data_IF_644712861474
#
_entry.id   IF_644712861474
#
_cell.length_a   1.000
_cell.length_b   1.000
_cell.length_c   1.000
_cell.angle_alpha   90.00
_cell.angle_beta   90.00
_cell.angle_gamma   90.00
#
_symmetry.space_group_name_H-M   'P 1'
#
loop_
_entity.id
_entity.type
_entity.pdbx_description
1 polymer ?
#
# COMPACT_ATOMS: atom_id res chain seq x y z
N UNK A 1 -4.36 27.01 27.81
CA UNK A 1 -4.29 25.69 27.69
C UNK A 1 -4.62 25.23 26.29
N UNK A 2 -3.46 24.40 25.89
CA UNK A 2 -3.32 23.56 24.15
C UNK A 2 -4.65 23.11 24.42
N UNK A 3 -5.40 23.07 23.55
CA UNK A 3 -6.39 22.18 22.87
C UNK A 3 -6.08 20.89 22.14
N UNK A 4 -5.00 20.20 22.42
CA UNK A 4 -4.42 19.44 22.02
C UNK A 4 -5.11 17.88 22.11
N UNK A 5 -5.60 17.53 20.78
CA UNK A 5 -6.55 15.76 20.63
C UNK A 5 -5.04 15.19 19.94
N UNK A 6 -4.78 13.99 20.53
CA UNK A 6 -4.52 13.05 20.07
C UNK A 6 -4.82 12.95 18.29
N UNK A 7 -4.23 12.17 17.76
CA UNK A 7 -4.28 11.47 16.36
C UNK A 7 -5.41 10.11 16.59
N UNK A 8 -5.39 9.56 17.78
CA UNK A 8 -6.23 8.36 17.97
C UNK A 8 -8.16 9.16 18.75
N UNK A 9 -7.92 10.05 19.31
CA UNK A 9 -9.01 11.06 19.86
C UNK A 9 -9.66 11.79 18.36
N UNK A 10 -8.94 12.19 17.18
CA UNK A 10 -9.33 12.52 16.49
C UNK A 10 -9.67 11.44 15.39
N UNK A 11 -9.06 10.57 15.28
CA UNK A 11 -9.87 9.13 14.31
C UNK A 11 -10.99 8.54 14.69
N UNK A 12 -11.18 8.77 16.13
CA UNK A 12 -12.53 8.24 16.71
C UNK A 12 -13.76 9.28 16.90
N UNK A 13 -13.91 10.59 16.90
CA UNK A 13 -14.35 11.70 16.85
C UNK A 13 -15.18 11.49 14.82
N UNK A 14 -14.29 11.30 14.03
CA UNK A 14 -14.40 11.61 12.81
C UNK A 14 -14.81 9.72 12.09
N UNK A 15 -13.94 9.10 12.28
CA UNK A 15 -14.63 7.49 11.82
C UNK A 15 -14.79 6.34 12.38
N UNK A 16 -15.46 6.81 13.88
CA UNK A 16 -16.07 6.31 14.86
C UNK A 16 -15.21 5.18 15.74
N UNK A 17 -15.60 4.35 16.58
CA UNK A 17 -14.90 3.94 17.52
C UNK A 17 -14.31 2.29 16.95
N UNK A 18 -13.48 1.89 17.21
CA UNK A 18 -12.50 0.62 17.01
C UNK A 18 -13.62 -0.30 16.84
N UNK A 19 -13.85 -1.20 15.98
CA UNK A 19 -14.64 -1.79 15.67
C UNK A 19 -16.05 -1.96 14.96
N UNK A 20 -16.32 -0.43 15.15
CA UNK A 20 -17.48 -0.13 13.55
C UNK A 20 -17.18 -0.48 12.71
N UNK A 21 -18.22 -1.08 11.67
CA UNK A 21 -18.24 -1.46 10.35
C UNK A 21 -17.44 -0.13 9.16
N UNK A 22 -18.08 0.98 9.45
CA UNK A 22 -17.59 2.22 8.94
C UNK A 22 -16.17 2.35 9.21
N UNK A 23 -15.64 2.39 10.57
CA UNK A 23 -14.07 2.25 10.55
C UNK A 23 -13.59 1.21 10.09
N UNK A 24 -14.01 -0.46 10.23
CA UNK A 24 -13.27 -0.91 9.45
C UNK A 24 -13.16 -0.92 8.18
N UNK A 25 -14.01 -0.65 7.23
CA UNK A 25 -14.00 -0.25 6.10
C UNK A 25 -13.00 0.88 5.92
N UNK A 26 -12.81 2.10 6.59
CA UNK A 26 -11.91 3.09 6.09
C UNK A 26 -10.47 2.56 6.18
N UNK A 27 -10.32 1.69 7.24
CA UNK A 27 -9.08 0.76 7.78
C UNK A 27 -8.72 -0.39 6.32
N UNK A 28 -9.16 -0.93 6.40
CA UNK A 28 -9.40 -1.56 4.82
C UNK A 28 -8.93 -1.04 3.84
N UNK A 29 -9.41 -0.01 3.36
CA UNK A 29 -9.23 0.93 2.51
C UNK A 29 -7.95 1.61 2.35
N UNK A 30 -7.03 2.01 3.86
CA UNK A 30 -6.14 2.09 4.36
C UNK A 30 -5.11 1.43 4.48
N UNK A 31 -5.31 0.08 4.52
CA UNK A 31 -4.22 -1.03 4.37
C UNK A 31 -4.12 -1.29 2.92
N UNK A 32 -4.79 -0.72 2.04
CA UNK A 32 -4.57 -0.94 0.40
C UNK A 32 -3.57 -0.02 -0.15
N UNK A 33 -4.05 1.03 0.63
CA UNK A 33 -2.58 2.22 -0.11
C UNK A 33 -1.73 2.17 0.92
N UNK A 34 -1.54 1.55 1.72
CA UNK A 34 -0.11 0.82 2.50
C UNK A 34 0.33 0.50 1.53
N UNK A 35 0.08 -0.88 1.28
CA UNK A 35 0.70 -2.09 0.25
C UNK A 35 1.15 -0.77 -0.84
N UNK A 36 0.72 -0.16 -1.34
CA UNK A 36 0.97 0.55 -2.77
C UNK A 36 2.46 1.41 -2.08
N UNK A 37 2.27 2.31 -1.07
CA UNK A 37 2.89 2.97 -0.55
C UNK A 37 4.83 2.46 -0.48
N UNK A 38 3.95 1.25 0.73
CA UNK A 38 5.67 0.29 0.59
C UNK A 38 6.19 0.13 -0.66
N UNK A 39 5.71 -0.48 -1.47
CA UNK A 39 5.98 -0.64 -3.45
C UNK A 39 6.67 0.33 -3.67
N UNK A 40 6.37 1.87 -4.00
CA UNK A 40 6.84 3.13 -4.16
C UNK A 40 8.00 3.45 -3.37
N UNK A 41 8.41 3.07 -1.87
CA UNK A 41 9.10 3.24 -1.21
C UNK A 41 10.31 2.84 -1.60
N UNK A 42 10.18 1.27 -1.19
CA UNK A 42 10.93 0.32 -2.00
C UNK A 42 12.08 0.39 -3.33
N UNK A 43 10.94 1.21 -4.03
CA UNK A 43 11.22 1.48 -5.56
C UNK A 43 12.37 2.60 -5.28
N UNK A 44 12.03 3.71 -4.79
CA UNK A 44 12.78 4.54 -4.57
C UNK A 44 13.61 4.54 -3.64
N UNK A 45 13.92 3.59 -2.60
CA UNK A 45 15.25 3.22 -2.17
C UNK A 45 15.98 2.89 -2.74
N UNK A 46 15.57 1.95 -3.94
CA UNK A 46 16.74 1.14 -4.90
C UNK A 46 16.86 2.31 -5.92
N UNK A 47 16.53 3.85 -5.86
CA UNK A 47 16.65 4.64 -6.94
C UNK A 47 16.53 4.23 -8.66
N UNK A 48 15.59 3.51 -8.49
CA UNK A 48 14.70 2.97 -9.38
C UNK A 48 13.15 4.06 -10.06
N UNK A 49 13.26 3.78 -11.12
CA UNK A 49 11.82 4.71 -11.87
C UNK A 49 10.37 3.59 -12.27
N UNK A 50 9.39 4.06 -11.87
CA UNK A 50 8.48 3.80 -12.86
C UNK A 50 8.68 2.78 -13.61
N UNK A 51 9.18 3.35 -14.80
CA UNK A 51 9.15 2.98 -15.82
C UNK A 51 10.58 1.30 -16.30
N UNK A 52 11.53 1.66 -15.15
CA UNK A 52 12.53 0.19 -14.94
C UNK A 52 11.96 -0.75 -14.50
N UNK A 53 11.00 -0.68 -13.06
CA UNK A 53 10.53 -1.72 -12.56
C UNK A 53 9.50 -2.11 -14.16
N UNK A 54 8.59 -1.00 -14.58
CA UNK A 54 7.60 -1.88 -15.35
C UNK A 54 8.27 -2.52 -16.65
N UNK A 55 9.21 -2.35 -16.90
CA UNK A 55 10.30 -3.01 -17.68
C UNK A 55 10.63 -4.42 -17.78
N UNK A 56 11.33 -4.92 -16.11
CA UNK A 56 11.39 -5.84 -15.68
C UNK A 56 11.02 -6.66 -15.64
N UNK A 57 9.42 -6.29 -15.37
CA UNK A 57 7.99 -7.33 -15.68
C UNK A 57 7.06 -7.24 -16.97
N UNK A 58 7.97 -6.72 -18.10
CA UNK A 58 7.12 -6.73 -19.13
C UNK A 58 6.25 -6.23 -19.26
N UNK A 59 5.67 -4.89 -18.38
CA UNK A 59 4.57 -3.95 -18.27
C UNK A 59 5.25 -2.53 -18.40
N UNK A 60 3.73 -2.16 -18.80
CA UNK A 60 4.01 -0.24 -19.09
C UNK A 60 3.89 0.39 -17.78
N UNK A 61 4.76 1.76 -17.90
CA UNK A 61 4.92 2.72 -16.65
C UNK A 61 3.65 2.76 -16.02
N UNK A 62 2.36 2.92 -16.89
CA UNK A 62 1.24 3.58 -15.83
C UNK A 62 0.40 1.97 -15.01
N UNK A 63 0.95 0.71 -15.11
CA UNK A 63 0.57 -0.51 -14.42
C UNK A 63 1.59 -0.21 -13.06
N UNK A 64 2.70 0.27 -13.20
CA UNK A 64 3.16 0.61 -11.73
C UNK A 64 2.84 1.21 -11.30
N UNK A 65 2.52 2.82 -11.81
CA UNK A 65 1.96 3.79 -11.48
C UNK A 65 0.62 3.31 -10.84
N UNK A 66 -0.05 2.76 -11.34
CA UNK A 66 -1.36 2.20 -11.09
C UNK A 66 -1.03 1.35 -9.56
N UNK A 67 -0.14 0.46 -9.27
CA UNK A 67 0.17 -0.23 -8.48
C UNK A 67 0.33 0.59 -7.16
N UNK A 68 1.10 1.52 -7.74
CA UNK A 68 1.71 2.15 -6.03
C UNK A 68 0.23 3.20 -5.93
N UNK A 69 -0.50 3.55 -6.80
CA UNK A 69 -1.25 4.68 -5.99
C UNK A 69 -2.71 3.86 -5.93
N UNK A 70 -2.94 3.20 -6.57
CA UNK A 70 -4.30 2.05 -6.24
C UNK A 70 -4.33 0.75 -5.82
N UNK A 71 -3.97 0.46 -5.27
CA UNK A 71 -3.84 -0.33 -3.71
C UNK A 71 -5.42 -1.63 -3.86
N UNK A 72 -6.65 -0.87 -4.38
CA UNK A 72 -7.19 -1.78 -3.85
C UNK A 72 -7.49 -2.99 -4.22
N UNK A 73 -7.00 -3.36 -5.71
CA UNK A 73 -7.36 -4.13 -6.61
C UNK A 73 -6.14 -4.93 -7.11
N UNK A 74 -4.83 -4.95 -6.14
CA UNK A 74 -3.97 -5.72 -6.43
C UNK A 74 -4.03 -7.08 -6.47
N UNK A 75 -3.39 -8.16 -7.22
CA UNK A 75 -3.49 -9.49 -7.12
C UNK A 75 -2.21 -10.12 -6.80
N UNK A 76 -2.26 -11.16 -5.80
CA UNK A 76 -1.14 -11.42 -5.39
C UNK A 76 -0.15 -11.57 -6.57
N UNK A 77 -0.20 -12.14 -7.36
CA UNK A 77 0.37 -12.30 -8.47
C UNK A 77 1.17 -11.22 -8.69
N UNK A 78 0.75 -10.06 -8.90
CA UNK A 78 1.20 -8.44 -9.19
C UNK A 78 2.00 -8.21 -8.11
N UNK A 79 1.68 -8.77 -6.70
CA UNK A 79 3.03 -8.42 -6.02
C UNK A 79 4.10 -9.49 -5.91
N UNK A 80 4.04 -10.49 -6.14
CA UNK A 80 4.91 -11.03 -6.47
C UNK A 80 5.95 -10.57 -7.55
N UNK A 81 5.40 -10.58 -8.81
CA UNK A 81 6.08 -10.05 -10.20
C UNK A 81 6.75 -8.22 -9.83
N UNK A 82 5.82 -7.37 -9.15
CA UNK A 82 6.48 -6.67 -8.62
C UNK A 82 7.96 -6.43 -7.92
N UNK A 83 7.52 -7.18 -6.69
CA UNK A 83 8.41 -7.43 -5.56
C UNK A 83 9.12 -8.16 -6.40
N UNK A 84 9.33 -9.91 -6.65
CA UNK A 84 10.69 -10.46 -6.85
C UNK A 84 11.24 -10.99 -8.19
N UNK A 85 10.79 -9.76 -8.92
CA UNK A 85 10.93 -9.70 -10.25
C UNK A 85 11.21 -8.43 -11.02
N UNK A 86 10.69 -7.30 -10.17
CA UNK A 86 10.77 -6.06 -10.88
C UNK A 86 11.86 -5.43 -9.47
N UNK A 87 11.32 -5.31 -8.50
CA UNK A 87 12.42 -5.02 -7.31
C UNK A 87 13.23 -5.62 -6.93
N UNK A 88 13.15 -7.06 -7.07
CA UNK A 88 14.24 -8.09 -6.92
C UNK A 88 14.36 -8.53 -5.01
N UNK A 89 13.28 -8.28 -4.70
CA UNK A 89 12.86 -8.49 -3.29
C UNK A 89 12.30 -9.77 -3.16
N UNK A 90 12.21 -10.09 -1.84
CA UNK A 90 11.40 -11.39 -1.45
C UNK A 90 9.34 -11.03 -1.05
N UNK A 91 8.48 -11.47 -1.13
CA UNK A 91 7.58 -11.35 -1.03
C UNK A 91 7.13 -12.07 0.32
N UNK A 92 6.86 -11.75 1.56
CA UNK A 92 6.72 -12.72 2.43
C UNK A 92 4.74 -12.40 3.11
N UNK A 93 4.30 -13.36 3.19
CA UNK A 93 2.59 -13.30 3.51
C UNK A 93 2.35 -14.15 4.22
N UNK A 94 1.44 -13.62 5.70
CA UNK A 94 1.25 -14.33 6.46
C UNK A 94 -0.72 -14.10 6.74
N UNK A 95 -0.99 -15.23 7.30
CA UNK A 95 -2.54 -15.24 7.58
C UNK A 95 -2.00 -15.63 9.10
N UNK A 96 -3.38 -15.02 9.59
CA UNK A 96 -3.50 -15.03 10.77
C UNK A 96 -4.94 -15.42 11.65
N UNK A 97 -5.53 -16.19 12.46
CA UNK A 97 -7.10 -16.28 12.90
C UNK A 97 -7.08 -15.96 14.14
#
# INVERSE_FOLDING_TARGET
MKNTKSLDQLKTQYYGEVGTPERDRIERELEALRIGFKLRSAREQQSLTQEEVAKRINKKRTFISKVETDGENITLKTLFDVVERGLGGRLKISVEF
#
